data_IF_403649981912
#
_entry.id   IF_403649981912
#
_cell.length_a   1.000
_cell.length_b   1.000
_cell.length_c   1.000
_cell.angle_alpha   90.00
_cell.angle_beta   90.00
_cell.angle_gamma   90.00
#
_symmetry.space_group_name_H-M   'P 1'
#
loop_
_entity.id
_entity.type
_entity.pdbx_description
1 polymer ?
#
# COMPACT_ATOMS: atom_id res chain seq x y z
N UNK A 1 35.60 -34.74 29.79
CA UNK A 1 34.73 -33.80 31.33
C UNK A 1 34.75 -31.96 31.20
N UNK A 2 35.89 -32.04 31.09
CA UNK A 2 36.41 -30.43 31.35
C UNK A 2 36.20 -29.66 30.09
N UNK A 3 36.17 -30.10 28.55
CA UNK A 3 35.91 -29.49 27.47
C UNK A 3 34.42 -29.40 26.96
N UNK A 4 33.89 -30.57 27.23
CA UNK A 4 32.07 -30.38 27.41
C UNK A 4 31.62 -29.59 28.20
N UNK A 5 32.06 -28.76 29.31
CA UNK A 5 31.60 -28.12 30.36
C UNK A 5 31.62 -26.49 29.87
N UNK A 6 33.26 -26.39 29.62
CA UNK A 6 33.32 -25.08 28.85
C UNK A 6 32.78 -24.66 27.84
N UNK A 7 32.38 -25.38 26.56
CA UNK A 7 31.28 -25.36 25.55
C UNK A 7 30.28 -24.84 25.75
N UNK A 8 29.57 -25.79 26.86
CA UNK A 8 27.96 -25.14 27.34
C UNK A 8 27.96 -24.06 27.55
N UNK A 9 29.12 -23.31 28.71
CA UNK A 9 29.55 -22.18 29.68
C UNK A 9 29.34 -21.13 28.31
N UNK A 10 30.33 -21.12 26.90
CA UNK A 10 30.32 -20.63 25.95
C UNK A 10 29.19 -20.35 25.02
N UNK A 11 28.39 -21.83 24.78
CA UNK A 11 27.07 -21.62 24.16
C UNK A 11 25.89 -20.66 24.97
N UNK A 12 26.42 -21.08 25.97
CA UNK A 12 25.74 -19.85 27.53
C UNK A 12 25.57 -18.39 27.19
N UNK A 13 26.61 -18.35 27.50
CA UNK A 13 27.12 -16.67 26.93
C UNK A 13 26.37 -15.90 26.59
N UNK A 14 27.26 -16.66 24.79
CA UNK A 14 26.79 -16.14 23.53
C UNK A 14 24.92 -16.00 23.50
N UNK A 15 24.24 -17.12 24.10
CA UNK A 15 23.05 -16.53 23.85
C UNK A 15 22.46 -15.52 25.04
N UNK A 16 23.33 -15.41 26.07
CA UNK A 16 22.71 -14.10 27.20
C UNK A 16 23.15 -12.48 26.48
N UNK A 17 23.98 -12.52 25.52
CA UNK A 17 24.18 -11.82 24.61
C UNK A 17 23.52 -10.69 23.68
N UNK A 18 21.86 -12.14 23.15
CA UNK A 18 20.80 -11.16 22.34
C UNK A 18 20.28 -10.32 23.40
N UNK A 19 21.10 -9.22 23.57
CA UNK A 19 19.87 -8.05 23.70
C UNK A 19 19.54 -7.65 22.76
N UNK A 20 18.12 -8.25 22.85
CA UNK A 20 16.53 -7.60 21.74
C UNK A 20 17.11 -5.73 22.26
N UNK A 21 17.41 -5.21 21.03
CA UNK A 21 17.81 -3.99 20.84
C UNK A 21 16.16 -2.88 20.99
N UNK A 22 15.95 -2.37 22.31
CA UNK A 22 14.91 -2.22 22.57
C UNK A 22 14.57 -0.41 21.55
N UNK A 23 13.85 -0.43 20.49
CA UNK A 23 13.58 0.76 19.50
C UNK A 23 13.36 1.55 20.68
N UNK A 24 14.42 2.48 20.26
CA UNK A 24 13.96 3.91 21.11
C UNK A 24 13.95 5.36 20.25
N UNK A 25 12.63 5.70 19.92
CA UNK A 25 12.18 6.03 19.27
C UNK A 25 12.99 8.22 19.25
N UNK A 26 13.02 8.59 18.23
CA UNK A 26 14.07 10.15 17.75
C UNK A 26 12.99 10.80 18.09
N UNK A 27 13.46 12.24 18.79
CA UNK A 27 12.71 13.34 19.09
C UNK A 27 11.40 13.49 18.00
N UNK A 28 12.39 13.45 16.47
CA UNK A 28 11.21 13.89 15.25
C UNK A 28 10.70 12.83 15.18
N UNK A 29 10.50 11.49 15.26
CA UNK A 29 9.17 10.21 15.57
C UNK A 29 8.57 10.35 16.63
N UNK A 30 8.60 11.00 18.20
CA UNK A 30 7.50 11.36 19.26
C UNK A 30 6.82 12.52 18.67
N UNK A 31 7.53 13.78 18.08
CA UNK A 31 6.57 14.66 17.24
C UNK A 31 5.78 14.12 16.58
N UNK A 32 5.89 13.62 15.40
CA UNK A 32 5.27 12.91 14.04
C UNK A 32 4.37 11.68 14.63
N UNK A 33 4.74 11.16 15.93
CA UNK A 33 3.52 10.14 16.57
C UNK A 33 2.56 11.42 17.22
N UNK A 34 2.75 12.54 17.89
CA UNK A 34 1.89 13.51 18.27
C UNK A 34 0.78 14.18 17.67
N UNK A 35 1.94 14.47 16.58
CA UNK A 35 1.19 15.16 15.51
C UNK A 35 -0.22 14.37 14.82
N UNK A 36 0.32 13.17 14.82
CA UNK A 36 -0.49 12.01 14.08
C UNK A 36 -1.58 11.69 15.61
N UNK A 37 -1.48 11.89 16.73
CA UNK A 37 -2.51 11.62 17.57
C UNK A 37 -3.12 12.78 17.13
N UNK A 38 -2.95 13.99 17.11
CA UNK A 38 -3.74 15.37 17.13
C UNK A 38 -4.64 15.69 16.34
N UNK A 39 -4.08 14.96 14.56
CA UNK A 39 -5.12 15.00 13.62
C UNK A 39 -6.14 14.27 13.88
N UNK A 40 -6.92 14.15 14.75
CA UNK A 40 -8.32 13.22 14.36
C UNK A 40 -9.32 13.11 12.94
N UNK A 41 -9.25 14.20 12.20
CA UNK A 41 -10.47 14.71 11.47
C UNK A 41 -9.42 13.78 10.06
N UNK A 42 -9.77 13.45 9.15
CA UNK A 42 -9.09 12.82 7.91
C UNK A 42 -10.22 12.56 7.23
N UNK A 43 -9.69 11.99 5.66
CA UNK A 43 -10.47 11.52 4.41
C UNK A 43 -9.30 10.54 4.08
N UNK A 44 -9.86 9.49 3.91
CA UNK A 44 -9.80 7.95 3.25
C UNK A 44 -10.40 7.97 2.34
N UNK A 45 -9.82 7.89 1.22
CA UNK A 45 -9.33 7.96 -0.52
C UNK A 45 -9.31 6.58 -1.10
N UNK A 46 -10.93 5.80 -1.44
CA UNK A 46 -10.45 4.37 -1.96
C UNK A 46 -10.72 4.93 -3.25
N UNK A 47 -9.51 4.95 -4.42
CA UNK A 47 -9.74 5.02 -5.46
C UNK A 47 -8.57 4.66 -6.52
N UNK A 48 -8.99 3.92 -7.67
CA UNK A 48 -8.08 2.63 -8.46
C UNK A 48 -8.81 2.18 -9.64
N UNK A 49 -8.13 1.51 -10.41
CA UNK A 49 -9.14 0.92 -11.70
C UNK A 49 -10.65 -0.32 -11.09
N UNK A 50 -9.98 -0.03 -10.11
CA UNK A 50 -11.47 -0.82 -9.85
C UNK A 50 -12.65 0.03 -9.42
N UNK A 51 -12.89 1.53 -9.31
CA UNK A 51 -13.88 2.28 -9.36
C UNK A 51 -14.22 2.79 -10.77
N UNK A 52 -14.11 1.97 -12.04
CA UNK A 52 -14.61 1.96 -13.13
C UNK A 52 -15.80 0.97 -13.18
N UNK A 53 -15.58 -0.11 -12.29
CA UNK A 53 -16.55 -1.17 -11.92
C UNK A 53 -18.33 -0.55 -11.08
N UNK A 54 -17.58 0.14 -10.47
CA UNK A 54 -18.91 1.19 -9.54
C UNK A 54 -19.18 0.19 -8.54
N UNK A 55 -19.00 -0.93 -8.32
CA UNK A 55 -18.53 -1.84 -6.88
C UNK A 55 -17.82 -2.26 -6.40
N UNK A 56 -16.77 -1.33 -6.05
CA UNK A 56 -15.72 -1.52 -4.92
C UNK A 56 -15.11 -2.42 -5.22
N UNK A 57 -13.77 -1.64 -3.95
CA UNK A 57 -12.27 -2.42 -4.08
C UNK A 57 -12.34 -3.63 -4.14
N UNK A 58 -13.13 -4.54 -3.74
CA UNK A 58 -13.47 -6.28 -3.51
C UNK A 58 -13.78 -6.64 -4.96
N UNK A 59 -14.42 -6.06 -6.07
CA UNK A 59 -14.96 -6.15 -7.50
C UNK A 59 -14.38 -7.53 -7.89
N UNK A 60 -12.98 -7.76 -7.94
CA UNK A 60 -12.50 -8.53 -8.43
C UNK A 60 -12.36 -9.95 -8.08
N UNK A 61 -12.61 -10.40 -6.85
CA UNK A 61 -12.64 -11.26 -5.72
C UNK A 61 -13.95 -11.38 -6.08
N UNK A 62 -15.06 -10.35 -5.64
CA UNK A 62 -16.78 -10.64 -5.25
C UNK A 62 -17.34 -11.39 -6.46
N UNK A 63 -16.94 -10.67 -7.81
CA UNK A 63 -17.53 -11.24 -8.85
C UNK A 63 -16.40 -12.31 -9.70
N UNK A 64 -15.47 -13.09 -8.71
CA UNK A 64 -14.56 -13.68 -9.45
C UNK A 64 -14.16 -13.58 -10.46
N UNK A 65 -14.06 -12.46 -11.06
CA UNK A 65 -13.19 -12.20 -12.23
C UNK A 65 -11.82 -12.65 -12.33
N UNK A 66 -11.10 -13.36 -13.72
CA UNK A 66 -9.93 -13.62 -14.06
C UNK A 66 -8.91 -12.37 -14.00
N UNK A 67 -7.99 -12.24 -13.23
CA UNK A 67 -7.01 -11.43 -12.97
C UNK A 67 -6.05 -10.72 -14.10
N UNK A 68 -6.01 -11.59 -14.93
CA UNK A 68 -5.91 -11.05 -16.42
C UNK A 68 -6.63 -10.14 -16.99
N UNK A 69 -8.22 -11.00 -16.92
CA UNK A 69 -8.96 -9.99 -17.95
C UNK A 69 -9.54 -8.81 -17.17
N UNK A 70 -9.50 -8.60 -15.81
CA UNK A 70 -9.37 -7.24 -14.79
C UNK A 70 -8.45 -6.07 -14.96
N UNK A 71 -7.09 -6.77 -15.44
CA UNK A 71 -6.01 -6.17 -15.81
C UNK A 71 -6.18 -5.05 -17.01
N UNK A 72 -6.56 -6.34 -18.05
CA UNK A 72 -7.37 -4.77 -19.04
C UNK A 72 -7.96 -3.78 -18.84
N UNK A 73 -8.72 -3.30 -17.78
CA UNK A 73 -9.56 -2.14 -17.14
C UNK A 73 -8.25 -0.88 -16.92
N UNK A 74 -7.10 -1.17 -16.94
CA UNK A 74 -6.22 -0.42 -17.01
C UNK A 74 -5.79 0.45 -18.55
N UNK A 75 -5.93 -0.15 -19.05
CA UNK A 75 -6.09 0.50 -20.77
C UNK A 75 -7.33 1.20 -20.86
N UNK A 76 -8.43 1.53 -20.20
CA UNK A 76 -9.82 2.04 -20.36
C UNK A 76 -9.96 3.47 -19.27
N UNK A 77 -8.64 2.99 -18.22
CA UNK A 77 -8.49 4.25 -17.03
C UNK A 77 -8.15 5.74 -17.54
N UNK A 78 -9.18 6.71 -17.70
CA UNK A 78 -8.44 8.07 -17.95
C UNK A 78 -9.61 8.88 -17.17
N UNK A 79 -8.75 9.17 -16.05
CA UNK A 79 -9.53 10.45 -15.08
C UNK A 79 -9.69 11.75 -15.28
N UNK A 80 -9.75 11.89 -16.50
CA UNK A 80 -9.62 13.04 -17.28
C UNK A 80 -10.08 14.32 -16.67
N UNK A 81 -10.98 14.24 -15.48
CA UNK A 81 -11.26 15.29 -14.53
C UNK A 81 -10.66 15.26 -13.15
N UNK A 82 -9.53 14.43 -13.06
CA UNK A 82 -8.50 14.51 -11.80
C UNK A 82 -8.10 15.79 -11.90
N UNK A 83 -7.86 16.46 -10.82
CA UNK A 83 -7.23 17.71 -10.51
C UNK A 83 -6.82 17.94 -8.89
N UNK A 84 -5.71 17.51 -8.58
CA UNK A 84 -5.00 17.48 -7.38
C UNK A 84 -5.23 18.89 -6.20
N UNK A 85 -4.93 19.92 -6.98
CA UNK A 85 -5.20 20.98 -6.57
C UNK A 85 -6.74 21.27 -5.73
N UNK A 86 -8.03 20.98 -6.54
CA UNK A 86 -9.01 21.26 -6.26
C UNK A 86 -9.30 20.06 -4.95
N UNK A 87 -8.83 18.85 -5.20
CA UNK A 87 -8.90 17.63 -4.23
C UNK A 87 -8.84 18.17 -2.74
N UNK A 88 -7.13 18.65 -3.36
CA UNK A 88 -6.92 19.20 -1.66
C UNK A 88 -7.66 19.86 -1.20
N UNK A 89 -7.86 21.17 -1.97
CA UNK A 89 -8.35 22.64 -1.36
C UNK A 89 -9.66 21.98 -0.73
N UNK A 90 -10.38 21.30 -1.74
CA UNK A 90 -11.85 20.88 -0.81
C UNK A 90 -11.70 19.82 0.59
N UNK A 91 -11.26 18.77 0.70
CA UNK A 91 -10.48 18.46 1.51
C UNK A 91 -10.22 18.95 2.99
N UNK A 92 -9.32 20.10 2.64
CA UNK A 92 -8.76 21.33 3.85
C UNK A 92 -9.66 21.90 4.24
N UNK A 93 -11.02 22.52 3.07
CA UNK A 93 -11.83 23.11 3.31
C UNK A 93 -13.09 22.49 4.33
N UNK A 94 -12.66 21.01 4.51
CA UNK A 94 -13.59 20.07 5.29
C UNK A 94 -13.19 20.26 6.63
N UNK A 95 -12.26 20.68 6.67
CA UNK A 95 -11.95 20.86 8.21
C UNK A 95 -10.57 19.35 8.41
N UNK A 96 -10.40 18.71 7.58
CA UNK A 96 -9.42 17.39 7.62
C UNK A 96 -8.11 17.68 7.57
N UNK A 97 -7.32 16.72 8.18
CA UNK A 97 -5.92 17.12 8.25
C UNK A 97 -4.75 16.62 7.73
N UNK A 98 -5.50 15.05 7.04
CA UNK A 98 -4.83 14.37 6.71
C UNK A 98 -5.49 13.41 5.29
N UNK A 99 -4.92 12.99 4.47
CA UNK A 99 -5.82 12.04 3.70
C UNK A 99 -4.72 10.78 3.70
N UNK A 100 -5.74 10.32 3.63
CA UNK A 100 -5.09 8.47 3.95
C UNK A 100 -5.83 8.13 1.78
N UNK A 101 -4.60 7.45 1.11
CA UNK A 101 -4.99 7.54 -0.32
C UNK A 101 -4.31 6.05 -0.68
N UNK A 102 -5.76 5.19 -1.03
CA UNK A 102 -4.72 3.73 -1.72
C UNK A 102 -4.16 3.90 -3.25
N UNK A 103 -2.56 3.83 -2.47
CA UNK A 103 -1.50 4.23 -3.45
C UNK A 103 -1.86 2.82 -4.04
N UNK A 104 -1.93 1.80 -3.44
CA UNK A 104 -1.91 0.44 -3.89
C UNK A 104 -3.00 -0.27 -3.27
N UNK A 105 -4.03 -1.03 -4.29
CA UNK A 105 -4.75 -1.90 -3.61
C UNK A 105 -4.67 -3.40 -3.96
N UNK A 106 -5.15 -4.31 -3.28
CA UNK A 106 -5.47 -6.28 -3.40
C UNK A 106 -5.33 -6.26 -5.06
N UNK A 107 -5.73 -5.80 -5.61
CA UNK A 107 -5.69 -5.63 -7.29
C UNK A 107 -4.55 -5.36 -7.92
N UNK A 108 -3.42 -4.74 -7.23
CA UNK A 108 -2.08 -5.11 -7.08
C UNK A 108 -1.81 -3.68 -7.92
N UNK A 109 -2.71 -3.27 -8.56
CA UNK A 109 -2.52 -1.58 -9.77
C UNK A 109 -2.09 -0.58 -8.90
N UNK A 110 -1.12 0.00 -9.51
CA UNK A 110 -0.40 1.34 -8.61
C UNK A 110 -0.67 2.45 -9.04
N UNK A 111 -1.02 2.75 -8.01
CA UNK A 111 -1.70 4.55 -8.61
C UNK A 111 -0.78 5.82 -8.66
N UNK A 112 1.00 5.22 -9.27
CA UNK A 112 1.72 5.90 -8.78
C UNK A 112 2.96 5.32 -9.97
N UNK A 113 3.95 6.02 -10.65
CA UNK A 113 5.09 5.19 -11.35
C UNK A 113 6.21 4.41 -10.79
N UNK A 114 6.03 3.32 -10.56
CA UNK A 114 7.20 2.11 -10.32
C UNK A 114 8.06 1.40 -11.08
N UNK A 115 9.12 1.39 -11.09
CA UNK A 115 10.02 0.61 -11.69
C UNK A 115 9.90 -0.85 -11.33
N UNK A 116 9.19 -1.05 -10.72
CA UNK A 116 9.21 -2.30 -10.25
C UNK A 116 7.80 -3.90 -10.73
N UNK A 117 6.95 -2.51 -11.42
CA UNK A 117 5.87 -2.98 -11.83
C UNK A 117 5.09 -2.39 -12.80
N UNK A 118 4.62 -2.95 -14.33
CA UNK A 118 4.50 -1.72 -15.45
C UNK A 118 3.11 -1.82 -15.21
N UNK A 119 2.20 -2.67 -14.28
CA UNK A 119 0.53 -2.62 -13.64
C UNK A 119 0.42 -1.36 -13.19
N UNK A 120 0.84 -0.19 -13.52
CA UNK A 120 1.11 1.23 -12.52
C UNK A 120 0.58 2.21 -13.74
N UNK A 121 -0.32 2.99 -12.93
CA UNK A 121 -1.14 4.21 -13.13
C UNK A 121 -0.26 5.21 -14.48
N UNK A 122 0.76 5.31 -14.84
CA UNK A 122 1.86 6.20 -15.75
C UNK A 122 2.28 5.13 -16.86
N UNK A 123 1.87 3.37 -16.57
CA UNK A 123 2.99 2.65 -17.80
C UNK A 123 1.63 1.73 -18.36
N UNK A 124 0.34 1.34 -18.01
CA UNK A 124 -0.93 0.75 -18.21
C UNK A 124 -1.66 1.44 -18.65
N UNK A 125 -1.61 3.04 -18.26
CA UNK A 125 -2.83 3.89 -18.44
C UNK A 125 -2.60 4.76 -19.55
N UNK A 126 -3.64 4.98 -20.63
CA UNK A 126 -3.32 6.11 -21.31
C UNK A 126 -3.63 7.72 -20.80
N UNK A 127 -3.54 7.40 -19.28
CA UNK A 127 -3.97 8.89 -18.73
C UNK A 127 -1.86 9.80 -18.34
N UNK A 128 -1.16 8.52 -18.01
CA UNK A 128 0.44 8.86 -17.91
C UNK A 128 0.80 9.35 -16.97
N UNK A 129 0.02 9.74 -16.24
CA UNK A 129 0.21 10.79 -15.20
C UNK A 129 0.63 10.20 -13.43
N UNK A 130 1.03 10.52 -13.13
CA UNK A 130 1.15 9.93 -11.89
C UNK A 130 0.49 10.76 -10.83
N UNK A 131 -0.30 10.06 -10.21
CA UNK A 131 -1.33 10.91 -9.41
C UNK A 131 -1.34 10.98 -7.77
N UNK A 132 -0.58 9.92 -7.81
CA UNK A 132 0.45 10.08 -6.52
C UNK A 132 1.15 11.29 -5.89
N UNK A 133 2.01 10.85 -6.65
CA UNK A 133 2.84 12.35 -6.87
C UNK A 133 2.64 13.93 -7.31
N UNK A 134 1.41 13.85 -7.49
CA UNK A 134 0.52 15.22 -7.70
C UNK A 134 -0.36 15.36 -6.57
N UNK A 135 -0.69 14.62 -5.91
CA UNK A 135 -1.06 14.75 -4.61
C UNK A 135 -0.22 14.90 -3.58
N UNK A 136 0.64 14.41 -3.44
CA UNK A 136 1.57 14.42 -2.12
C UNK A 136 2.75 16.07 -2.83
N UNK A 137 2.68 16.48 -3.90
CA UNK A 137 3.26 17.79 -3.76
C UNK A 137 1.98 19.01 -3.70
N UNK A 138 0.11 18.83 -4.09
CA UNK A 138 -0.36 19.35 -3.36
C UNK A 138 -0.87 19.73 -2.19
N UNK A 139 -0.59 18.46 -1.04
CA UNK A 139 -0.58 17.91 -0.17
C UNK A 139 0.28 19.02 0.62
N UNK A 140 1.75 18.93 0.59
CA UNK A 140 2.72 20.08 1.27
C UNK A 140 2.63 20.79 0.62
N UNK A 141 2.12 21.58 -0.41
CA UNK A 141 1.93 23.23 -0.94
C UNK A 141 0.88 23.41 -0.38
N UNK A 142 0.02 22.81 0.25
CA UNK A 142 -1.28 23.09 1.30
C UNK A 142 -1.66 23.00 2.75
N UNK A 143 -0.56 22.15 3.22
CA UNK A 143 -0.22 22.08 4.64
C UNK A 143 -0.87 20.98 5.13
N UNK A 144 -1.80 20.17 3.98
CA UNK A 144 -2.41 18.20 4.41
C UNK A 144 -1.03 17.56 4.78
N UNK A 145 -1.54 16.73 5.83
CA UNK A 145 -0.47 15.34 5.73
C UNK A 145 -1.25 14.55 4.32
N UNK A 146 -0.59 13.94 4.14
CA UNK A 146 -0.56 12.51 3.05
C UNK A 146 -0.31 10.97 3.87
N UNK A 147 -1.13 10.53 4.21
CA UNK A 147 -0.88 8.93 4.50
C UNK A 147 -1.12 8.09 3.61
N UNK A 148 -0.44 6.51 3.56
CA UNK A 148 -0.64 6.07 2.41
C UNK A 148 -1.39 4.43 2.69
N UNK A 149 -2.38 3.96 2.05
CA UNK A 149 -2.57 2.71 1.89
C UNK A 149 -2.06 1.82 1.42
N UNK A 150 -1.29 1.14 1.64
CA UNK A 150 -0.25 0.14 0.45
C UNK A 150 -0.82 -1.44 0.80
N UNK A 151 -1.60 -2.11 -0.05
CA UNK A 151 -1.99 -3.57 -0.12
C UNK A 151 -0.24 -4.47 0.14
N UNK A 152 0.00 -5.23 0.97
CA UNK A 152 0.46 -6.02 0.67
C UNK A 152 0.76 -7.62 0.23
N UNK A 153 -1.15 -7.34 0.11
CA UNK A 153 -1.40 -8.53 -0.51
C UNK A 153 -1.36 -8.05 -2.54
N UNK A 154 -1.42 -8.80 -2.76
CA UNK A 154 -1.76 -8.55 -4.52
C UNK A 154 -1.82 -9.59 -5.46
N UNK A 155 -3.23 -9.35 -5.52
CA UNK A 155 -3.73 -10.48 -6.27
C UNK A 155 -3.42 -10.55 -7.88
N UNK A 156 -2.69 -9.72 -8.09
CA UNK A 156 -1.91 -9.65 -9.46
C UNK A 156 -0.69 -10.29 -9.79
N UNK A 157 -0.21 -10.97 -8.56
CA UNK A 157 0.75 -11.58 -8.35
C UNK A 157 1.01 -12.53 -8.64
N UNK A 158 1.79 -13.71 -9.15
CA UNK A 158 1.69 -14.91 -9.75
C UNK A 158 2.05 -15.91 -8.48
N UNK A 159 2.54 -15.64 -7.75
CA UNK A 159 3.17 -16.16 -6.65
C UNK A 159 2.00 -15.55 -5.59
N UNK A 160 1.41 -14.92 -5.27
CA UNK A 160 0.66 -14.53 -4.07
C UNK A 160 -0.33 -16.02 -4.14
N UNK A 161 -0.38 -16.17 -2.83
CA UNK A 161 -1.40 -17.34 -2.14
C UNK A 161 -2.59 -17.15 -2.09
N UNK A 162 -3.31 -18.11 -2.90
CA UNK A 162 -4.46 -17.52 -2.93
C UNK A 162 -5.58 -17.85 -1.42
N UNK A 163 -4.98 -18.90 -0.47
CA UNK A 163 -6.27 -19.34 0.18
C UNK A 163 -6.41 -18.33 1.29
N UNK A 164 -5.54 -16.83 1.30
CA UNK A 164 -6.05 -16.28 2.34
C UNK A 164 -7.25 -15.14 1.84
N UNK A 165 -7.25 -14.03 0.97
CA UNK A 165 -7.79 -13.67 1.16
C UNK A 165 -8.72 -12.86 -0.68
N UNK A 166 -9.20 -14.25 -1.25
CA UNK A 166 -9.31 -14.38 -2.22
C UNK A 166 -10.04 -15.22 -2.89
N UNK A 167 -11.02 -15.31 -3.05
CA UNK A 167 -11.99 -16.41 -3.48
C UNK A 167 -12.10 -16.17 -5.02
N UNK A 168 -11.37 -17.47 -5.82
CA UNK A 168 -11.70 -16.69 -7.58
C UNK A 168 -11.20 -15.82 -8.22
N UNK A 169 -10.09 -15.03 -7.89
CA UNK A 169 -9.53 -14.42 -9.02
C UNK A 169 -9.15 -15.28 -10.51
N UNK A 170 -9.78 -16.29 -10.75
CA UNK A 170 -9.99 -17.27 -11.61
C UNK A 170 -8.06 -17.67 -12.08
N UNK A 171 -7.26 -17.92 -10.87
CA UNK A 171 -5.85 -18.05 -11.27
C UNK A 171 -5.77 -19.73 -10.59
N UNK A 172 -4.88 -20.22 -11.37
CA UNK A 172 -4.65 -21.74 -11.30
C UNK A 172 -4.31 -21.61 -9.88
N UNK A 173 -4.40 -22.32 -8.55
CA UNK A 173 -4.36 -21.99 -7.52
C UNK A 173 -2.56 -22.75 -7.53
N UNK A 174 -1.02 -21.75 -7.46
CA UNK A 174 -0.09 -21.78 -7.30
C UNK A 174 0.08 -22.56 -5.86
N UNK A 175 0.59 -23.73 -5.79
CA UNK A 175 1.26 -24.02 -4.28
C UNK A 175 1.83 -22.49 -4.01
N UNK A 176 1.53 -22.19 -2.97
CA UNK A 176 2.38 -21.05 -2.73
C UNK A 176 3.51 -21.32 -2.10
N UNK A 177 4.56 -21.36 -2.71
CA UNK A 177 6.07 -21.02 -2.50
C UNK A 177 6.01 -19.62 -2.06
N UNK A 178 6.09 -19.10 -0.85
CA UNK A 178 7.07 -17.79 -0.16
C UNK A 178 8.22 -18.65 0.04
N UNK A 179 9.06 -17.85 -1.04
CA UNK A 179 10.25 -17.69 -0.97
C UNK A 179 10.83 -16.79 -0.31
#
# INVERSE_FOLDING_TARGET
>A
MKTRLLSFLLLFLLVCSAQSQTYQPTEENLKSRQEFRDNRFGIFLHWGIYSMLATGEWTMTNKNLNYKEYAKLAGGFYPAKFDAARWVSAIKASGAKYICFTSRHHDGFSMFHTRFSDYNIVDATPFKRDILKELADECHKQGIRLHLYYSHIDWYREDAPWGRTGRGTGRPNPKGNWN
#
